data_IF_662124798139
#
_entry.id   IF_662124798139
#
_cell.length_a   1.000
_cell.length_b   1.000
_cell.length_c   1.000
_cell.angle_alpha   90.00
_cell.angle_beta   90.00
_cell.angle_gamma   90.00
#
_symmetry.space_group_name_H-M   'P 1'
#
loop_
_entity.id
_entity.type
_entity.pdbx_description
1 polymer ?
#
# COMPACT_ATOMS: atom_id res chain seq x y z
N UNK A 1 17.22 -5.54 0.34
CA UNK A 1 18.76 -6.60 0.87
C UNK A 1 17.54 -7.78 0.01
N UNK A 2 18.30 -8.78 -1.24
CA UNK A 2 17.39 -10.21 -0.84
C UNK A 2 18.96 -11.17 -0.50
N UNK A 3 18.65 -11.68 0.45
CA UNK A 3 19.70 -13.05 1.41
C UNK A 3 19.04 -14.17 0.54
N UNK A 4 19.73 -14.86 -0.64
CA UNK A 4 19.39 -16.43 -0.66
C UNK A 4 20.10 -17.05 -0.11
N UNK A 5 20.30 -17.82 0.48
CA UNK A 5 20.75 -19.04 1.23
C UNK A 5 20.65 -20.24 0.14
N UNK A 6 22.23 -20.57 -0.97
CA UNK A 6 21.67 -22.45 -1.06
C UNK A 6 23.07 -22.87 -0.26
N UNK A 7 22.29 -23.44 0.42
CA UNK A 7 22.85 -25.35 0.79
C UNK A 7 21.87 -26.10 0.59
N UNK A 8 21.98 -27.50 0.95
CA UNK A 8 20.86 -28.60 1.18
C UNK A 8 19.81 -28.52 1.96
N UNK A 9 19.96 -27.41 2.66
CA UNK A 9 18.75 -26.70 3.56
C UNK A 9 17.64 -26.54 2.73
N UNK A 10 16.42 -26.21 3.41
CA UNK A 10 15.71 -25.64 3.10
C UNK A 10 15.32 -24.64 2.34
N UNK A 11 14.81 -23.95 1.43
CA UNK A 11 14.42 -22.48 0.41
C UNK A 11 14.02 -21.72 1.29
N UNK A 12 14.72 -20.59 1.45
CA UNK A 12 13.95 -19.28 2.43
C UNK A 12 14.38 -18.46 1.51
N UNK A 13 13.43 -17.28 1.91
CA UNK A 13 13.46 -15.95 0.96
C UNK A 13 12.88 -14.86 2.05
N UNK A 14 13.39 -13.68 1.89
CA UNK A 14 13.32 -12.56 2.95
C UNK A 14 12.71 -11.38 2.03
N UNK A 15 11.94 -11.09 1.64
CA UNK A 15 11.74 -9.17 1.25
C UNK A 15 11.03 -8.33 2.07
N UNK A 16 11.05 -7.13 2.03
CA UNK A 16 10.15 -6.38 2.26
C UNK A 16 9.18 -5.95 1.34
N UNK A 17 8.00 -5.92 2.17
CA UNK A 17 6.33 -5.32 1.77
C UNK A 17 6.25 -4.16 1.78
N UNK A 18 6.75 -3.27 0.90
CA UNK A 18 6.23 -1.66 0.71
C UNK A 18 5.07 -1.36 1.36
N UNK A 19 5.12 -0.53 2.36
CA UNK A 19 3.21 0.20 1.96
C UNK A 19 3.30 0.94 0.78
N UNK A 20 1.87 1.21 0.56
CA UNK A 20 1.50 2.58 -0.77
C UNK A 20 1.05 3.34 0.26
N UNK A 21 0.73 4.52 -0.75
CA UNK A 21 0.00 5.46 -0.18
C UNK A 21 -1.12 6.37 -1.68
N UNK A 22 -1.95 6.72 -1.57
CA UNK A 22 -2.62 7.03 -2.60
C UNK A 22 -2.28 8.65 -3.37
N UNK A 23 -1.54 9.28 -3.95
CA UNK A 23 -1.62 10.73 -4.19
C UNK A 23 -2.68 11.77 -5.00
N UNK A 24 -3.66 11.05 -5.73
CA UNK A 24 -5.04 10.96 -5.72
C UNK A 24 -5.76 9.38 -5.48
N UNK A 25 -7.03 10.08 -5.22
CA UNK A 25 -7.98 8.85 -5.04
C UNK A 25 -9.43 9.21 -5.32
N UNK A 26 -9.61 9.15 -6.55
CA UNK A 26 -11.44 9.43 -7.28
C UNK A 26 -12.27 8.17 -7.22
N UNK A 27 -13.04 8.51 -7.08
CA UNK A 27 -14.64 7.58 -7.46
C UNK A 27 -15.22 8.17 -8.47
N UNK A 28 -15.43 7.27 -9.56
CA UNK A 28 -15.92 7.43 -10.44
C UNK A 28 -17.10 7.13 -10.62
N UNK A 29 -17.72 6.04 -9.96
CA UNK A 29 -19.14 6.08 -9.85
C UNK A 29 -19.69 4.42 -9.40
N UNK A 30 -20.62 4.00 -9.08
CA UNK A 30 -21.13 2.53 -8.27
C UNK A 30 -21.22 1.93 -9.75
N UNK A 31 -20.53 0.31 -10.02
CA UNK A 31 -20.65 -0.45 -11.24
C UNK A 31 -22.04 -1.50 -10.47
N UNK A 32 -21.95 -2.24 -11.17
CA UNK A 32 -23.17 -3.14 -11.81
C UNK A 32 -23.20 -4.08 -10.88
N UNK A 33 -21.90 -4.84 -10.31
CA UNK A 33 -21.08 -5.96 -10.08
C UNK A 33 -21.20 -5.28 -8.09
N UNK A 34 -21.66 -4.30 -7.52
CA UNK A 34 -21.70 -3.77 -6.33
C UNK A 34 -20.35 -3.16 -5.92
N UNK A 35 -19.19 -2.88 -6.98
CA UNK A 35 -18.10 -2.22 -6.61
C UNK A 35 -17.70 -0.94 -7.41
N UNK A 36 -17.20 0.27 -6.90
CA UNK A 36 -16.60 1.15 -7.73
C UNK A 36 -15.73 1.57 -8.64
N UNK A 37 -15.98 1.98 -9.47
CA UNK A 37 -14.66 2.68 -10.45
C UNK A 37 -14.13 3.77 -9.84
N UNK A 38 -13.14 2.98 -9.91
CA UNK A 38 -11.94 4.26 -8.95
C UNK A 38 -10.79 4.64 -10.02
N UNK A 39 -10.26 5.90 -9.80
CA UNK A 39 -9.04 6.14 -10.63
C UNK A 39 -8.01 7.08 -9.69
N UNK A 40 -7.06 6.61 -9.43
CA UNK A 40 -6.38 7.05 -8.64
C UNK A 40 -4.58 7.00 -8.88
N UNK A 41 -3.75 7.81 -8.59
CA UNK A 41 -2.47 7.60 -8.56
C UNK A 41 -1.74 7.30 -6.88
N UNK A 42 -0.99 5.84 -7.03
CA UNK A 42 -0.74 5.12 -6.35
C UNK A 42 0.96 5.02 -6.19
N UNK A 43 1.52 5.38 -4.52
CA UNK A 43 3.09 5.37 -4.70
C UNK A 43 3.28 4.37 -3.48
N UNK A 44 4.30 3.82 -3.99
CA UNK A 44 5.10 2.71 -2.84
C UNK A 44 5.38 3.41 -2.06
N UNK A 45 6.06 3.17 -0.98
CA UNK A 45 6.43 3.71 0.02
C UNK A 45 7.50 2.92 0.98
N UNK A 46 8.77 3.85 2.09
CA UNK A 46 10.25 2.42 2.17
C UNK A 46 9.05 2.59 3.51
N UNK A 47 8.32 2.40 4.22
CA UNK A 47 7.37 2.23 5.03
C UNK A 47 7.33 0.92 4.70
N UNK A 48 7.51 -0.30 5.33
CA UNK A 48 7.02 -1.93 5.15
C UNK A 48 7.10 -2.92 6.04
N UNK A 49 6.91 -4.09 6.10
CA UNK A 49 6.89 -4.83 7.04
C UNK A 49 7.89 -5.91 6.27
N UNK A 50 8.34 -6.97 6.90
CA UNK A 50 9.36 -7.67 6.39
C UNK A 50 8.44 -9.41 6.18
N UNK A 51 8.79 -9.61 5.16
CA UNK A 51 8.07 -10.99 4.86
C UNK A 51 9.18 -12.11 4.90
N UNK A 52 8.79 -13.04 5.41
CA UNK A 52 9.99 -14.53 5.05
C UNK A 52 9.38 -15.52 4.88
N UNK A 53 9.45 -15.86 3.96
CA UNK A 53 8.98 -17.14 2.91
C UNK A 53 9.75 -18.60 2.93
N UNK A 54 10.08 -19.81 3.65
CA UNK A 54 10.91 -20.64 4.34
C UNK A 54 9.83 -22.07 3.40
N UNK A 55 10.77 -23.29 2.96
CA UNK A 55 10.15 -24.74 2.77
C UNK A 55 9.82 -25.06 4.29
N UNK A 56 8.78 -26.15 4.53
CA UNK A 56 8.47 -27.08 5.56
C UNK A 56 7.94 -27.28 5.77
N UNK A 57 8.36 -28.82 6.91
CA UNK A 57 8.11 -30.37 6.69
C UNK A 57 7.08 -30.58 6.36
N UNK A 58 5.80 -29.55 6.30
CA UNK A 58 4.13 -29.82 6.41
C UNK A 58 3.04 -28.70 6.24
N UNK A 59 2.05 -28.63 5.54
CA UNK A 59 1.42 -28.09 5.55
C UNK A 59 1.78 -26.19 5.51
N UNK A 60 0.73 -25.10 5.65
CA UNK A 60 1.32 -23.84 5.47
C UNK A 60 1.12 -23.57 7.33
N UNK A 61 1.96 -22.77 7.93
CA UNK A 61 2.02 -21.91 8.72
C UNK A 61 2.13 -20.55 8.22
N UNK A 62 1.45 -19.40 9.48
CA UNK A 62 2.05 -17.81 9.62
C UNK A 62 2.56 -17.90 10.74
N UNK A 63 3.70 -17.12 10.47
CA UNK A 63 4.19 -16.30 12.29
C UNK A 63 4.38 -14.94 12.18
N UNK A 64 3.28 -14.75 12.91
CA UNK A 64 3.49 -13.06 13.01
C UNK A 64 4.17 -12.39 14.17
N UNK A 65 4.90 -11.67 14.79
CA UNK A 65 5.31 -10.78 15.34
C UNK A 65 4.68 -9.58 16.27
N UNK A 66 4.10 -10.49 16.82
CA UNK A 66 3.22 -9.28 18.19
C UNK A 66 1.59 -9.20 18.11
N UNK A 67 1.58 -10.34 16.98
CA UNK A 67 -0.22 -11.03 16.47
C UNK A 67 -0.39 -11.86 16.76
N UNK A 68 -1.69 -12.53 17.71
CA UNK A 68 -2.19 -13.77 17.73
C UNK A 68 -3.20 -13.58 16.19
N UNK A 69 -3.18 -14.59 15.55
CA UNK A 69 -3.65 -14.92 14.64
C UNK A 69 -5.48 -15.88 15.26
N UNK A 70 -6.41 -15.64 14.93
CA UNK A 70 -7.34 -16.78 14.94
C UNK A 70 -7.07 -17.77 14.57
N UNK A 71 -7.06 -19.16 15.52
CA UNK A 71 -6.42 -20.42 15.17
C UNK A 71 -8.47 -20.77 14.05
N UNK A 72 -7.34 -21.44 12.59
CA UNK A 72 -8.71 -22.31 11.91
C UNK A 72 -8.92 -21.42 10.99
N UNK A 73 -8.73 -20.10 10.92
CA UNK A 73 -9.02 -19.58 9.49
C UNK A 73 -7.87 -19.05 8.82
N UNK A 74 -8.45 -19.46 7.23
CA UNK A 74 -7.56 -19.75 5.93
C UNK A 74 -6.73 -17.77 5.97
N UNK A 75 -6.04 -17.48 6.22
CA UNK A 75 -5.07 -16.08 5.90
C UNK A 75 -5.40 -15.74 4.48
N UNK A 76 -4.75 -14.39 4.47
CA UNK A 76 -4.42 -14.03 2.87
C UNK A 76 -3.33 -13.89 2.20
N UNK A 77 -2.48 -14.81 2.63
CA UNK A 77 -0.96 -15.42 2.93
C UNK A 77 -0.77 -16.52 2.40
N UNK A 78 -1.69 -17.77 2.99
CA UNK A 78 -2.95 -18.77 2.34
C UNK A 78 -3.08 -18.76 1.18
N UNK A 79 -4.46 -18.04 1.24
CA UNK A 79 -4.95 -18.00 -0.33
C UNK A 79 -4.15 -17.60 -1.34
N UNK A 80 -2.81 -16.74 -1.23
CA UNK A 80 -1.85 -16.36 -2.30
C UNK A 80 -1.31 -17.28 -2.18
N UNK A 81 -0.67 -18.21 -1.34
CA UNK A 81 0.13 -19.97 -2.16
C UNK A 81 -0.75 -20.30 -2.68
N UNK A 82 -1.61 -20.27 -1.92
CA UNK A 82 -2.91 -21.75 -2.62
C UNK A 82 -3.43 -20.86 -4.16
N UNK A 83 -3.10 -20.43 -4.62
CA UNK A 83 -3.60 -19.19 -6.09
C UNK A 83 -2.23 -19.39 -6.50
N UNK A 84 -1.08 -19.59 -6.22
CA UNK A 84 0.04 -19.67 -7.02
C UNK A 84 0.13 -20.80 -7.11
N UNK A 85 0.26 -22.02 -6.46
CA UNK A 85 0.35 -23.01 -6.99
C UNK A 85 -0.40 -23.64 -7.71
N UNK A 86 -1.80 -23.36 -7.40
CA UNK A 86 -3.16 -23.57 -8.39
C UNK A 86 -2.66 -23.38 -9.99
N UNK A 87 -2.14 -22.26 -10.19
CA UNK A 87 -1.49 -21.35 -11.40
C UNK A 87 -0.51 -22.02 -12.26
N UNK A 88 -0.10 -22.79 -10.68
CA UNK A 88 1.39 -23.49 -11.48
C UNK A 88 1.22 -25.07 -11.77
N UNK A 89 -0.47 -25.58 -11.63
CA UNK A 89 -1.03 -26.78 -11.66
C UNK A 89 -0.15 -28.05 -10.54
N UNK A 90 0.17 -27.64 -9.55
CA UNK A 90 1.13 -28.11 -8.37
C UNK A 90 0.43 -27.63 -7.14
N UNK A 91 0.95 -29.16 -6.25
CA UNK A 91 0.38 -29.20 -5.01
C UNK A 91 1.36 -28.17 -4.19
N UNK A 92 0.96 -27.53 -3.13
CA UNK A 92 1.11 -26.61 -1.99
C UNK A 92 2.42 -27.17 -1.40
N UNK A 93 3.41 -27.08 -1.22
CA UNK A 93 4.40 -27.60 -0.71
C UNK A 93 3.87 -27.40 0.98
N UNK A 94 4.58 -27.75 1.67
CA UNK A 94 5.28 -27.66 3.26
C UNK A 94 6.17 -25.87 3.16
N UNK A 95 4.80 -24.75 3.34
CA UNK A 95 5.55 -23.22 3.66
C UNK A 95 5.37 -23.11 5.40
N UNK A 96 6.49 -22.18 6.01
CA UNK A 96 6.03 -21.47 6.81
C UNK A 96 6.14 -20.42 6.01
N UNK A 97 5.74 -18.99 6.40
CA UNK A 97 5.12 -17.46 6.07
C UNK A 97 6.04 -16.96 7.70
N UNK A 98 6.45 -15.97 7.57
CA UNK A 98 6.70 -14.93 8.87
C UNK A 98 6.58 -13.67 8.19
N UNK A 99 6.01 -13.09 9.46
CA UNK A 99 5.55 -11.38 9.10
C UNK A 99 6.05 -10.88 10.19
N UNK A 100 7.07 -9.59 10.21
CA UNK A 100 7.42 -8.97 11.10
C UNK A 100 6.73 -7.72 10.89
N UNK A 101 5.40 -7.07 11.10
CA UNK A 101 4.92 -6.28 10.88
C UNK A 101 5.04 -4.53 11.57
N UNK A 102 5.48 -3.83 10.63
CA UNK A 102 5.71 -2.34 10.89
C UNK A 102 4.96 -1.67 10.16
N UNK A 103 3.45 -1.49 9.22
CA UNK A 103 2.85 -1.04 9.33
C UNK A 103 1.52 -1.07 9.41
N UNK A 104 0.60 0.06 10.16
CA UNK A 104 0.16 -0.27 10.96
C UNK A 104 -1.83 -0.58 11.16
N UNK A 105 -2.35 -1.38 10.95
CA UNK A 105 -3.20 -1.65 10.71
C UNK A 105 -4.51 -0.99 10.80
N UNK A 106 -5.75 -1.10 9.33
CA UNK A 106 -6.77 -0.72 9.10
C UNK A 106 -6.24 1.00 9.00
N UNK A 107 -4.83 1.16 8.55
CA UNK A 107 -4.31 2.85 8.11
C UNK A 107 -4.54 2.96 6.62
N UNK A 108 -5.42 2.56 5.19
CA UNK A 108 -5.30 3.46 4.18
C UNK A 108 -4.04 2.78 3.63
N UNK A 109 -3.10 2.20 4.18
CA UNK A 109 -1.35 2.32 3.43
C UNK A 109 -1.12 0.78 3.00
N UNK A 110 -2.32 -0.18 3.07
CA UNK A 110 -2.56 -1.34 2.10
C UNK A 110 -1.57 -2.44 2.50
N UNK A 111 -0.78 -2.70 4.01
CA UNK A 111 -0.21 -3.38 4.50
C UNK A 111 -0.80 -5.03 4.54
N UNK A 112 -1.92 -5.25 4.35
CA UNK A 112 -2.30 -6.38 4.09
C UNK A 112 -1.91 -7.04 2.88
N UNK A 113 -2.00 -6.03 1.85
CA UNK A 113 -1.84 -6.05 0.20
C UNK A 113 -0.52 -6.24 0.08
N UNK A 114 0.48 -5.86 1.06
CA UNK A 114 1.64 -5.29 0.53
C UNK A 114 2.17 -6.96 0.90
N UNK A 115 1.90 -7.06 2.36
CA UNK A 115 2.31 -8.68 2.72
C UNK A 115 2.27 -9.89 1.82
N UNK A 116 1.17 -9.74 1.17
CA UNK A 116 0.45 -11.02 0.16
C UNK A 116 1.79 -10.61 -0.86
N UNK A 117 1.95 -9.38 -1.62
CA UNK A 117 2.27 -9.36 -2.68
C UNK A 117 3.88 -10.20 -2.55
N UNK A 118 4.46 -9.65 -1.37
CA UNK A 118 5.58 -10.12 -0.78
C UNK A 118 5.97 -11.35 -0.69
N UNK A 119 4.71 -12.39 -0.15
CA UNK A 119 4.71 -13.68 -0.55
C UNK A 119 4.63 -14.43 -1.85
N UNK A 120 4.00 -13.71 -2.47
CA UNK A 120 3.57 -14.05 -4.19
C UNK A 120 5.18 -13.97 -4.51
N UNK A 121 6.11 -12.55 -4.46
CA UNK A 121 7.31 -12.55 -5.11
C UNK A 121 8.58 -13.42 -4.73
N UNK A 122 8.13 -13.76 -3.38
CA UNK A 122 9.43 -14.92 -2.29
C UNK A 122 8.81 -16.44 -3.44
N UNK A 123 7.63 -16.60 -3.51
CA UNK A 123 6.85 -17.64 -4.17
C UNK A 123 7.35 -17.94 -5.75
N UNK A 124 7.40 -16.98 -6.14
CA UNK A 124 8.14 -16.48 -7.57
C UNK A 124 9.17 -16.91 -7.55
N UNK A 125 10.25 -16.15 -6.93
CA UNK A 125 11.76 -16.49 -6.87
C UNK A 125 12.22 -17.74 -6.60
N UNK A 126 11.63 -18.32 -5.84
CA UNK A 126 11.64 -20.04 -5.07
C UNK A 126 11.40 -20.94 -6.23
N UNK A 127 10.19 -21.07 -6.90
CA UNK A 127 9.13 -21.82 -7.41
C UNK A 127 9.64 -21.64 -9.19
N UNK A 128 9.11 -20.27 -9.44
CA UNK A 128 8.87 -20.05 -10.67
C UNK A 128 9.28 -18.64 -11.20
N UNK A 129 11.01 -18.75 -10.99
CA UNK A 129 11.69 -17.55 -11.37
C UNK A 129 11.17 -17.12 -12.98
N UNK A 130 10.62 -17.84 -14.06
CA UNK A 130 10.19 -17.50 -15.01
C UNK A 130 8.79 -16.93 -15.15
N UNK A 131 8.08 -17.30 -13.83
CA UNK A 131 6.61 -16.47 -14.44
C UNK A 131 6.74 -15.20 -14.89
N UNK A 132 5.87 -14.24 -15.83
CA UNK A 132 6.24 -12.96 -15.13
C UNK A 132 5.31 -12.45 -14.59
N UNK A 133 5.56 -10.93 -14.68
CA UNK A 133 5.14 -10.35 -13.52
C UNK A 133 3.64 -9.86 -13.60
N UNK A 134 2.75 -10.00 -14.59
CA UNK A 134 1.61 -9.93 -14.78
C UNK A 134 0.95 -11.00 -14.69
N UNK A 135 1.20 -12.29 -14.76
CA UNK A 135 0.60 -13.30 -14.26
C UNK A 135 0.97 -13.43 -12.29
N UNK A 136 1.75 -12.91 -11.83
CA UNK A 136 1.66 -12.96 -10.68
C UNK A 136 1.05 -11.76 -9.85
N UNK A 137 0.61 -10.85 -10.96
CA UNK A 137 -0.30 -9.70 -10.72
C UNK A 137 -1.59 -10.09 -10.53
N UNK A 138 -2.16 -11.03 -11.39
CA UNK A 138 -3.59 -11.20 -11.86
C UNK A 138 -3.80 -12.57 -10.76
N UNK A 139 -2.57 -13.22 -9.90
CA UNK A 139 -2.84 -14.10 -9.07
C UNK A 139 -3.30 -13.68 -7.76
N UNK A 140 -2.58 -12.21 -7.74
CA UNK A 140 -2.85 -11.37 -6.47
C UNK A 140 -4.04 -10.81 -6.52
N UNK A 141 -4.56 -10.35 -7.53
CA UNK A 141 -5.96 -9.71 -7.90
C UNK A 141 -7.15 -10.68 -7.06
N UNK A 142 -6.87 -11.63 -7.49
CA UNK A 142 -8.00 -12.72 -6.89
C UNK A 142 -7.77 -13.06 -5.27
N UNK A 143 -6.79 -12.18 -4.64
CA UNK A 143 -6.35 -11.89 -3.35
C UNK A 143 -7.13 -10.65 -2.55
N UNK A 144 -6.64 -10.17 -3.11
CA UNK A 144 -6.99 -8.54 -3.09
C UNK A 144 -7.19 -7.27 -4.06
N UNK A 145 -7.80 -6.19 -4.03
CA UNK A 145 -7.49 -4.93 -5.40
C UNK A 145 -5.99 -4.75 -5.38
N UNK A 146 -5.89 -4.13 -4.32
CA UNK A 146 -4.22 -3.71 -4.06
C UNK A 146 -3.24 -4.38 -4.33
N UNK A 147 -3.27 -5.65 -4.42
CA UNK A 147 -2.33 -6.69 -4.64
C UNK A 147 -1.12 -6.45 -5.29
N UNK A 148 -2.23 -6.31 -6.88
CA UNK A 148 -1.13 -6.01 -8.12
C UNK A 148 -0.01 -5.09 -7.98
N UNK A 149 -1.30 -3.92 -7.49
CA UNK A 149 -0.14 -2.48 -7.31
C UNK A 149 1.08 -2.97 -6.53
N UNK A 150 1.01 -3.94 -5.50
CA UNK A 150 1.54 -4.16 -4.58
C UNK A 150 3.30 -4.98 -4.95
N UNK A 151 2.52 -5.76 -5.97
CA UNK A 151 3.37 -6.62 -6.82
C UNK A 151 4.73 -6.01 -7.47
N UNK A 152 3.84 -4.49 -8.23
CA UNK A 152 4.30 -3.99 -9.00
C UNK A 152 5.23 -2.53 -8.34
N UNK A 153 4.68 -2.33 -7.48
CA UNK A 153 5.56 -0.84 -6.64
C UNK A 153 5.70 0.36 -7.62
N UNK A 154 6.60 1.06 -7.16
CA UNK A 154 6.85 2.51 -7.92
C UNK A 154 5.68 3.20 -7.84
N UNK A 155 5.51 3.96 -9.01
CA UNK A 155 4.33 5.02 -8.88
C UNK A 155 3.85 4.46 -10.61
N UNK A 156 2.57 4.20 -9.83
CA UNK A 156 0.89 4.07 -11.11
C UNK A 156 0.04 4.68 -11.02
N UNK A 157 -1.16 4.77 -12.40
CA UNK A 157 -2.35 5.24 -12.53
C UNK A 157 -2.81 3.67 -12.47
N UNK A 158 -4.04 3.86 -11.68
CA UNK A 158 -4.92 2.71 -11.33
C UNK A 158 -6.31 3.28 -11.48
N UNK A 159 -6.72 2.09 -12.12
CA UNK A 159 -8.39 2.66 -12.77
C UNK A 159 -9.04 1.07 -12.47
N UNK A 160 -10.00 1.28 -12.70
CA UNK A 160 -11.39 0.09 -12.30
C UNK A 160 -11.58 -0.06 -10.89
N UNK A 161 -11.20 -1.02 -10.09
CA UNK A 161 -11.46 -1.74 -8.95
C UNK A 161 -9.98 -1.21 -7.97
N UNK A 162 -8.82 -0.82 -8.94
CA UNK A 162 -7.60 -0.61 -8.42
C UNK A 162 -6.27 -1.67 -9.47
N UNK A 163 -6.71 -2.40 -10.22
CA UNK A 163 -6.77 -3.39 -10.74
C UNK A 163 -5.72 -3.00 -12.23
N UNK A 164 -6.67 -1.66 -12.97
CA UNK A 164 -5.88 -1.59 -14.07
C UNK A 164 -4.52 -0.72 -13.69
N UNK A 165 -3.53 -1.30 -14.00
CA UNK A 165 -2.49 -0.68 -13.85
C UNK A 165 -1.54 0.07 -14.87
N UNK A 166 -1.62 1.44 -14.99
CA UNK A 166 -0.38 1.85 -15.79
C UNK A 166 0.76 2.51 -15.06
N UNK A 167 2.10 2.08 -15.65
CA UNK A 167 3.34 2.70 -15.08
C UNK A 167 3.48 4.67 -15.25
N UNK A 168 3.58 5.14 -14.42
CA UNK A 168 3.88 6.16 -14.42
C UNK A 168 5.66 6.94 -13.80
N UNK A 169 5.60 7.90 -14.19
CA UNK A 169 7.21 8.82 -13.76
C UNK A 169 7.60 8.63 -12.68
N UNK A 170 8.51 8.53 -11.58
CA UNK A 170 8.06 7.92 -10.57
C UNK A 170 8.11 9.52 -9.75
N UNK A 171 7.20 9.75 -8.28
CA UNK A 171 7.39 10.54 -7.45
C UNK A 171 8.75 11.00 -7.36
N UNK A 172 9.70 12.26 -7.63
CA UNK A 172 10.48 12.90 -7.44
C UNK A 172 11.10 12.60 -5.78
N UNK A 173 12.29 12.39 -5.81
CA UNK A 173 13.13 12.23 -4.73
C UNK A 173 12.49 13.16 -3.38
N UNK A 174 11.88 12.42 -2.66
CA UNK A 174 11.63 13.98 -1.58
C UNK A 174 11.39 12.64 0.21
N UNK A 175 10.80 13.98 1.16
CA UNK A 175 11.00 12.81 2.44
C UNK A 175 9.15 12.88 2.69
N UNK A 176 8.68 11.82 2.83
CA UNK A 176 6.90 11.76 3.50
C UNK A 176 6.99 11.30 5.10
N UNK A 177 6.22 12.00 5.70
CA UNK A 177 5.50 12.05 7.15
C UNK A 177 4.34 11.07 6.82
N UNK A 178 3.93 9.92 7.55
CA UNK A 178 2.99 9.32 7.69
C UNK A 178 2.36 9.54 8.98
N UNK A 179 1.15 9.64 9.41
CA UNK A 179 0.69 10.13 10.44
C UNK A 179 -0.90 9.43 10.75
N UNK A 180 -0.98 8.54 11.09
CA UNK A 180 -2.40 7.43 11.40
C UNK A 180 -2.26 8.06 13.14
N UNK A 181 -4.14 8.78 13.25
CA UNK A 181 -4.64 9.05 14.65
C UNK A 181 -4.83 7.54 14.90
N UNK A 182 -5.92 7.30 16.39
CA UNK A 182 -5.24 6.23 17.01
C UNK A 182 -7.17 5.63 16.84
N UNK A 183 -7.47 6.11 15.66
CA UNK A 183 -9.14 5.54 15.17
C UNK A 183 -8.80 4.81 13.85
N UNK A 184 -9.47 3.56 13.89
CA UNK A 184 -9.95 3.16 12.09
C UNK A 184 -11.29 3.41 11.35
N UNK A 185 -10.52 3.41 10.38
CA UNK A 185 -11.84 4.06 9.18
C UNK A 185 -12.32 2.18 8.34
N UNK A 186 -13.31 1.93 8.88
CA UNK A 186 -13.86 0.68 7.77
C UNK A 186 -14.26 1.09 6.39
N UNK A 187 -13.74 0.64 5.59
CA UNK A 187 -13.18 0.39 4.08
C UNK A 187 -14.75 0.45 3.57
N UNK A 188 -15.37 -0.42 4.27
CA UNK A 188 -16.74 -0.62 3.48
C UNK A 188 -17.75 0.41 3.48
N UNK A 189 -17.31 0.65 5.23
CA UNK A 189 -18.48 1.71 5.36
C UNK A 189 -18.88 3.12 4.44
N UNK A 190 -17.03 4.02 4.46
CA UNK A 190 -16.52 4.97 4.09
C UNK A 190 -17.50 4.74 2.27
N UNK A 191 -16.83 3.35 1.29
CA UNK A 191 -17.66 3.52 0.28
C UNK A 191 -19.67 3.54 -0.04
N UNK A 192 -19.94 3.34 1.78
CA UNK A 192 -21.59 3.51 1.65
C UNK A 192 -21.75 4.32 1.80
N UNK A 193 -21.11 5.83 2.55
CA UNK A 193 -21.17 7.23 2.87
C UNK A 193 -20.50 7.40 1.48
N UNK A 194 -20.23 7.17 0.64
CA UNK A 194 -19.89 8.08 -0.64
C UNK A 194 -21.58 7.58 -1.85
N UNK A 195 -22.00 6.70 -1.84
CA UNK A 195 -22.88 6.37 -2.29
C UNK A 195 -24.24 7.78 -2.16
N UNK A 196 -24.39 8.30 -3.37
CA UNK A 196 -25.19 9.89 -3.31
C UNK A 196 -24.71 10.84 -2.89
N UNK A 197 -23.38 10.97 -2.01
CA UNK A 197 -22.94 12.22 -1.27
C UNK A 197 -22.64 13.04 -2.56
N UNK A 198 -22.64 14.53 -2.16
CA UNK A 198 -21.37 15.65 -2.84
C UNK A 198 -20.10 15.48 -2.59
N UNK A 199 -19.82 14.87 -3.58
CA UNK A 199 -18.16 14.97 -3.47
C UNK A 199 -17.58 16.11 -4.22
N UNK A 200 -17.60 17.06 -4.45
CA UNK A 200 -17.71 18.48 -4.55
C UNK A 200 -16.25 18.55 -5.61
N UNK A 201 -15.34 19.21 -5.69
CA UNK A 201 -14.06 19.28 -6.63
C UNK A 201 -13.50 18.17 -6.52
N UNK A 202 -12.85 17.46 -7.64
CA UNK A 202 -12.51 16.03 -7.69
C UNK A 202 -11.02 16.41 -7.92
N UNK A 203 -10.37 15.49 -7.54
CA UNK A 203 -8.94 15.41 -7.73
C UNK A 203 -8.52 15.28 -9.28
N UNK A 204 -7.68 15.87 -9.75
CA UNK A 204 -7.11 16.22 -10.88
C UNK A 204 -5.96 15.04 -10.81
N UNK A 205 -5.98 13.59 -11.62
CA UNK A 205 -5.70 12.61 -11.97
C UNK A 205 -4.15 13.37 -12.80
N UNK A 206 -4.75 13.80 -14.31
CA UNK A 206 -3.88 14.37 -15.30
C UNK A 206 -2.79 14.86 -15.10
N UNK A 207 -3.53 16.47 -14.23
CA UNK A 207 -2.28 17.20 -13.42
C UNK A 207 -1.33 16.72 -12.58
N UNK A 208 -1.57 15.51 -11.88
CA UNK A 208 -0.61 14.79 -11.16
C UNK A 208 0.54 13.92 -12.03
N UNK A 209 -0.59 13.92 -12.84
CA UNK A 209 0.65 12.92 -14.17
C UNK A 209 1.14 13.34 -14.69
N UNK A 210 0.76 14.52 -15.27
CA UNK A 210 1.62 15.69 -15.97
C UNK A 210 2.65 16.34 -14.75
N UNK A 211 2.66 16.52 -13.76
CA UNK A 211 3.40 17.03 -13.07
C UNK A 211 4.64 16.06 -12.54
N UNK A 212 4.36 14.40 -12.53
CA UNK A 212 5.70 13.61 -12.64
C UNK A 212 5.95 13.86 -13.28
N UNK A 213 5.45 13.79 -14.68
CA UNK A 213 6.39 13.69 -15.75
C UNK A 213 6.96 14.63 -15.94
N UNK A 214 7.19 15.66 -15.85
CA UNK A 214 8.04 16.75 -15.59
C UNK A 214 9.28 16.81 -14.19
N UNK A 215 9.32 16.16 -13.33
CA UNK A 215 9.78 15.39 -11.76
C UNK A 215 9.35 16.67 -11.32
N UNK A 216 8.22 17.52 -11.18
CA UNK A 216 7.73 18.89 -10.28
C UNK A 216 7.37 18.33 -9.14
N UNK A 217 8.13 18.37 -8.14
CA UNK A 217 7.42 17.96 -6.83
C UNK A 217 6.24 18.90 -6.35
N UNK A 218 6.40 20.20 -6.17
CA UNK A 218 5.15 20.91 -5.74
C UNK A 218 4.21 21.16 -6.96
N UNK A 219 4.44 20.75 -7.76
CA UNK A 219 3.24 20.80 -8.79
C UNK A 219 2.41 19.40 -8.47
N UNK A 220 3.29 18.47 -8.10
CA UNK A 220 2.77 16.88 -7.73
C UNK A 220 1.86 16.99 -6.31
N UNK A 221 2.38 17.82 -5.16
CA UNK A 221 2.25 17.99 -4.02
C UNK A 221 0.33 18.86 -3.92
N UNK A 222 0.86 19.91 -4.82
CA UNK A 222 -0.79 20.55 -5.25
C UNK A 222 -1.60 19.90 -5.97
N UNK A 223 -1.56 18.70 -6.71
CA UNK A 223 -2.45 17.87 -7.04
C UNK A 223 -2.91 16.83 -6.00
N UNK A 224 -2.24 16.87 -4.71
CA UNK A 224 -2.85 15.63 -3.87
C UNK A 224 -4.41 15.89 -3.33
N UNK A 225 -5.26 14.85 -3.64
CA UNK A 225 -6.71 15.20 -3.14
C UNK A 225 -7.31 12.97 -3.03
N UNK A 226 -8.21 13.38 -1.96
CA UNK A 226 -8.73 12.00 -1.51
C UNK A 226 -10.39 12.27 -1.30
N UNK A 227 -11.15 11.75 -2.56
CA UNK A 227 -12.90 12.03 -2.17
C UNK A 227 -13.32 11.70 -0.80
N UNK A 228 -12.65 10.61 -0.38
CA UNK A 228 -12.66 10.24 1.09
C UNK A 228 -12.86 10.93 2.37
N UNK A 229 -11.74 11.88 1.85
CA UNK A 229 -12.00 13.02 3.04
C UNK A 229 -13.43 13.85 2.86
N UNK A 230 -14.34 14.00 1.85
CA UNK A 230 -15.60 14.31 1.74
C UNK A 230 -16.47 13.43 2.70
N UNK A 231 -16.27 12.64 3.16
CA UNK A 231 -17.40 11.55 3.53
C UNK A 231 -17.34 11.15 4.77
N UNK A 232 -16.03 11.67 5.54
CA UNK A 232 -15.67 11.60 6.99
C UNK A 232 -16.80 12.19 7.81
N UNK A 233 -17.25 11.87 8.81
CA UNK A 233 -17.98 12.54 10.36
C UNK A 233 -16.96 13.59 10.44
N UNK A 234 -17.80 14.76 11.12
CA UNK A 234 -17.51 16.05 11.37
C UNK A 234 -16.14 15.89 12.86
N UNK A 235 -16.22 14.48 13.53
CA UNK A 235 -15.18 14.23 14.44
C UNK A 235 -13.93 13.89 13.49
N UNK A 236 -13.94 12.90 12.38
CA UNK A 236 -13.13 12.62 11.79
C UNK A 236 -12.81 13.24 11.16
N UNK A 237 -13.32 14.04 10.27
CA UNK A 237 -12.82 15.18 9.66
C UNK A 237 -11.69 16.38 10.10
N UNK A 238 -12.35 16.49 11.47
CA UNK A 238 -11.22 17.23 11.92
C UNK A 238 -10.15 17.15 12.73
N UNK A 239 -10.13 15.75 13.21
CA UNK A 239 -8.71 14.89 13.36
C UNK A 239 -7.96 14.89 11.91
N UNK A 240 -8.70 15.06 10.84
CA UNK A 240 -7.70 14.72 9.39
C UNK A 240 -7.15 15.83 9.53
N UNK A 241 -7.63 17.09 9.54
CA UNK A 241 -7.63 18.30 8.87
C UNK A 241 -6.63 18.76 10.16
N UNK A 242 -6.43 18.80 11.25
CA UNK A 242 -5.47 19.06 12.25
C UNK A 242 -4.00 18.26 11.91
N UNK A 243 -4.08 17.19 11.71
CA UNK A 243 -3.03 16.55 11.25
C UNK A 243 -2.10 17.17 9.63
N UNK A 244 -3.40 17.25 8.90
CA UNK A 244 -3.24 18.17 7.98
C UNK A 244 -2.17 19.45 8.09
N UNK A 245 -2.84 19.98 8.51
CA UNK A 245 -2.37 21.44 9.05
C UNK A 245 -1.46 21.25 9.91
N UNK A 246 -1.27 20.77 10.47
CA UNK A 246 0.57 20.22 11.55
C UNK A 246 1.45 20.20 10.27
N UNK A 247 1.13 19.26 9.44
CA UNK A 247 1.88 18.91 8.18
C UNK A 247 2.66 20.00 7.51
N UNK A 248 1.60 20.96 7.17
CA UNK A 248 1.63 22.14 6.50
C UNK A 248 2.67 23.05 7.16
N UNK A 249 1.88 23.56 8.34
CA UNK A 249 2.65 24.36 9.26
C UNK A 249 4.11 23.92 9.02
N UNK A 250 4.72 22.96 8.98
CA UNK A 250 5.76 22.05 9.34
C UNK A 250 6.88 22.34 7.68
N UNK A 251 6.03 22.93 7.07
CA UNK A 251 6.75 23.03 5.78
C UNK A 251 6.57 22.14 4.56
N UNK A 252 5.37 20.93 5.11
CA UNK A 252 5.01 20.04 3.93
C UNK A 252 5.09 20.67 2.43
N UNK A 253 4.98 20.86 1.11
CA UNK A 253 4.39 21.04 -0.12
C UNK A 253 2.77 20.93 -0.24
N UNK A 254 2.72 20.13 0.53
CA UNK A 254 0.97 19.54 0.28
C UNK A 254 0.96 18.31 1.30
N UNK A 255 -0.36 17.56 1.63
CA UNK A 255 -0.52 16.70 2.54
C UNK A 255 -2.19 16.04 2.07
N UNK A 256 -2.81 14.70 2.43
CA UNK A 256 -4.10 14.13 1.81
C UNK A 256 -3.67 13.03 2.89
N UNK A 257 -5.02 12.64 2.86
CA UNK A 257 -5.05 11.24 3.93
C UNK A 257 -5.04 9.99 2.82
N UNK A 258 -4.69 8.65 2.84
CA UNK A 258 -4.17 7.46 2.12
C UNK A 258 -5.49 6.76 2.28
N UNK A 259 -6.03 6.06 0.88
CA UNK A 259 -7.01 5.39 0.96
C UNK A 259 -7.83 5.58 1.48
N UNK A 260 -8.91 4.67 2.35
CA UNK A 260 -9.60 4.19 2.83
C UNK A 260 -9.35 5.31 4.34
N UNK A 261 -8.18 5.76 4.85
CA UNK A 261 -7.72 6.73 5.92
C UNK A 261 -7.83 5.45 7.02
N UNK A 262 -7.11 5.92 8.09
CA UNK A 262 -7.15 7.01 8.79
C UNK A 262 -5.60 8.45 8.34
N UNK A 263 -4.74 7.38 7.87
CA UNK A 263 -3.33 8.08 7.35
C UNK A 263 -3.31 9.24 6.92
N UNK A 264 -2.90 10.36 7.40
CA UNK A 264 -2.17 11.78 7.01
C UNK A 264 -0.90 11.36 6.12
N UNK A 265 -0.66 11.61 5.02
CA UNK A 265 1.19 12.06 4.81
C UNK A 265 1.15 13.07 3.98
N UNK A 266 2.32 13.83 4.31
CA UNK A 266 2.79 15.19 3.87
C UNK A 266 3.96 14.81 3.03
N UNK A 267 3.98 15.73 2.21
CA UNK A 267 5.31 15.86 1.46
C UNK A 267 6.34 16.77 1.55
N UNK A 268 7.73 16.63 1.74
CA UNK A 268 8.47 17.31 2.19
C UNK A 268 9.71 17.54 1.08
N UNK A 269 10.07 17.97 0.56
CA UNK A 269 11.42 18.91 0.02
C UNK A 269 12.68 19.04 0.55
N UNK A 270 12.93 18.89 1.76
CA UNK A 270 13.94 18.70 2.59
C UNK A 270 13.43 18.13 4.17
N UNK A 271 14.65 17.00 4.05
CA UNK A 271 14.23 15.94 5.34
C UNK A 271 14.54 16.30 6.52
N UNK A 272 14.55 17.30 6.53
CA UNK A 272 14.81 17.80 7.88
C UNK A 272 13.77 18.63 8.16
N UNK A 273 12.50 19.19 7.37
CA UNK A 273 11.45 19.61 7.67
C UNK A 273 10.85 18.57 8.09
N UNK A 274 10.61 17.61 7.45
CA UNK A 274 10.07 15.91 7.54
C UNK A 274 10.07 15.84 8.68
N UNK A 275 11.57 15.45 9.36
CA UNK A 275 11.88 15.10 10.84
C UNK A 275 11.37 16.23 11.97
N UNK A 276 11.66 17.43 11.91
CA UNK A 276 10.47 18.03 12.44
C UNK A 276 9.26 18.07 12.44
N UNK A 277 8.51 17.76 11.68
CA UNK A 277 7.14 17.62 11.68
C UNK A 277 6.73 16.49 12.26
N UNK A 278 7.33 15.55 11.84
CA UNK A 278 7.12 13.78 12.70
C UNK A 278 7.93 14.23 14.07
N UNK A 279 8.38 14.46 14.53
CA UNK A 279 8.79 15.14 15.98
C UNK A 279 7.61 15.91 16.63
N UNK A 280 7.50 16.72 15.73
CA UNK A 280 5.94 17.35 16.24
C UNK A 280 4.26 16.47 16.42
N UNK A 281 4.69 15.51 15.84
CA UNK A 281 3.77 15.22 15.63
C UNK A 281 3.31 13.59 16.76
N UNK A 282 4.45 12.93 16.82
CA UNK A 282 4.80 12.09 17.66
C UNK A 282 4.21 11.68 19.12
N UNK A 283 4.30 13.30 19.45
CA UNK A 283 3.68 13.30 20.67
C UNK A 283 2.61 12.99 21.38
N UNK A 284 1.49 13.01 20.49
CA UNK A 284 0.47 13.05 20.24
C UNK A 284 -0.03 11.86 19.54
N UNK A 285 0.59 11.57 18.11
CA UNK A 285 0.36 10.09 17.10
C UNK A 285 1.34 9.30 17.65
N UNK A 286 0.97 8.33 18.25
CA UNK A 286 2.12 7.04 18.51
C UNK A 286 2.23 6.58 16.84
N UNK A 287 1.78 6.57 15.81
CA UNK A 287 2.11 5.67 14.45
C UNK A 287 2.28 6.82 13.69
N UNK A 288 3.71 7.41 13.78
CA UNK A 288 4.10 8.27 13.02
C UNK A 288 5.32 8.30 12.78
N UNK A 289 5.70 8.31 11.58
CA UNK A 289 6.78 7.78 10.40
C UNK A 289 7.61 8.48 9.44
N UNK A 290 8.65 8.57 9.25
CA UNK A 290 9.17 8.93 8.48
C UNK A 290 9.35 8.28 7.16
N UNK A 291 9.58 8.14 5.68
CA UNK A 291 9.26 7.01 4.91
C UNK A 291 10.01 8.00 3.56
N UNK A 292 10.29 7.68 2.76
CA UNK A 292 10.16 8.04 1.09
C UNK A 292 9.61 6.74 0.12
N UNK A 293 9.84 7.51 -1.16
CA UNK A 293 9.35 6.87 -2.25
C UNK A 293 10.07 5.93 -2.60
N UNK A 294 9.34 4.78 -2.96
CA UNK A 294 9.62 3.53 -3.46
C UNK A 294 9.74 3.56 -4.93
N UNK A 295 10.95 3.16 -5.69
CA UNK A 295 11.18 3.29 -7.21
C UNK A 295 10.50 1.59 -7.29
N UNK A 296 10.33 1.23 -8.34
CA UNK A 296 9.92 -0.50 -9.09
C UNK A 296 10.67 -0.92 -8.11
N UNK A 297 9.81 -2.06 -7.52
CA UNK A 297 10.51 -3.06 -6.99
C UNK A 297 11.63 -4.10 -7.15
N UNK A 298 11.25 -4.50 -8.53
CA UNK A 298 12.07 -5.30 -9.81
C UNK A 298 11.79 -5.16 -10.93
N UNK A 299 12.87 -4.57 -11.84
CA UNK A 299 12.88 -4.89 -13.06
C UNK A 299 12.76 -7.09 -13.10
N UNK A 300 11.53 -7.14 -13.41
CA UNK A 300 11.34 -8.54 -13.73
C UNK A 300 10.78 -8.36 -14.96
N UNK A 301 12.40 -8.45 -16.13
CA UNK A 301 12.12 -8.07 -17.23
C UNK A 301 11.64 -9.52 -17.78
#
# INVERSE_FOLDING_TARGET
YTTLFRSGAMKTLTLEAPAKINLTLDILGRRTDGYHDMRMVMQAVSLGDTVTVAEAAGGFSLLTEGISLPAGKVTLEQRAADAFFHRLGRPVPGLEVRLAKRVPAYAGLGGGSADVAAVLRCLRTLYAPDLPRQALEEIGLAVGSDVPFCVRGGTCLAEGRGEILTDLPPLPDCAIVLCKPDFGLPTPELFARLDGADLGPRPDTAAMAAALARGDLAAAAACLGNVFERVLTEEEGEEIRSIKEALLRHSALGAAMSGSGPTVFGLFDDRQKAVRAKEALEGRYRQTYLAAPVKILEKME
#
